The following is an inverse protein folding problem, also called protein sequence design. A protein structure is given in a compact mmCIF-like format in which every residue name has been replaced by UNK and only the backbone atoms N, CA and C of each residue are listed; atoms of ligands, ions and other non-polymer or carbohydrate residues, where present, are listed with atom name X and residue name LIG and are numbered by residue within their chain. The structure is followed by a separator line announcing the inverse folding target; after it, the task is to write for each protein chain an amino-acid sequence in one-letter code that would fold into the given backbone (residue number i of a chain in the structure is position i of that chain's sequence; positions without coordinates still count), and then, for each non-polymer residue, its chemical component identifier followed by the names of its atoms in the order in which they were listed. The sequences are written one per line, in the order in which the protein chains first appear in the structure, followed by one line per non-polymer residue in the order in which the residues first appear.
data_IF_237788140258
#
_entry.id   IF_237788140258
#
_cell.length_a   1.000
_cell.length_b   1.000
_cell.length_c   1.000
_cell.angle_alpha   90.00
_cell.angle_beta   90.00
_cell.angle_gamma   90.00
#
_symmetry.space_group_name_H-M   'P 1'
#
loop_
_entity.id
_entity.type
_entity.pdbx_description
1 polymer ?
#
# COMPACT_ATOMS: atom_id res chain seq x y z
N UNK A 1 2.81 -3.63 19.77
CA UNK A 1 2.04 -4.46 20.67
C UNK A 1 1.73 -3.95 22.05
N UNK A 2 2.58 -3.74 22.84
CA UNK A 2 2.43 -3.31 24.12
C UNK A 2 1.98 -2.32 24.08
N UNK A 3 1.74 -1.53 23.30
CA UNK A 3 0.59 0.15 23.23
C UNK A 3 -0.99 -0.04 23.09
N UNK A 4 -0.96 -1.47 22.72
CA UNK A 4 -2.41 -1.74 22.52
C UNK A 4 -3.30 -1.72 23.92
N UNK A 5 -2.68 -2.15 25.22
CA UNK A 5 -3.22 -2.26 26.65
C UNK A 5 -2.90 -0.87 26.87
N UNK A 6 -4.32 0.02 27.52
CA UNK A 6 -4.47 1.14 27.70
C UNK A 6 -3.81 1.41 29.18
N UNK A 7 -3.85 0.19 30.32
CA UNK A 7 -3.46 0.43 31.95
C UNK A 7 -2.08 0.20 31.36
N UNK A 8 -1.24 0.35 30.67
CA UNK A 8 0.36 0.30 30.45
C UNK A 8 0.88 1.38 29.82
N UNK A 9 0.09 1.84 29.01
CA UNK A 9 0.35 3.56 28.59
C UNK A 9 1.70 4.07 28.73
N UNK A 10 1.78 4.46 30.43
CA UNK A 10 2.69 5.11 30.84
C UNK A 10 4.00 4.17 30.91
N UNK A 11 3.87 2.96 31.52
CA UNK A 11 5.62 2.51 31.24
C UNK A 11 5.58 2.02 30.14
N UNK A 12 4.72 2.02 28.90
CA UNK A 12 5.29 1.81 27.37
C UNK A 12 6.23 3.08 27.05
N UNK A 13 5.48 4.34 27.34
CA UNK A 13 6.06 5.62 27.01
C UNK A 13 7.27 5.33 27.70
N UNK A 14 7.08 5.41 28.99
CA UNK A 14 8.63 5.57 30.00
C UNK A 14 9.88 4.81 29.01
N UNK A 15 9.47 3.38 28.88
CA UNK A 15 10.23 2.42 28.50
C UNK A 15 10.47 2.71 26.68
N UNK A 16 10.05 3.31 25.87
CA UNK A 16 10.07 4.31 24.92
C UNK A 16 10.49 5.11 24.73
N UNK A 17 10.55 5.93 25.62
CA UNK A 17 11.90 7.24 25.48
C UNK A 17 13.02 6.29 25.86
N UNK A 18 13.13 5.64 27.15
CA UNK A 18 14.38 5.10 27.63
C UNK A 18 15.39 4.89 26.51
N UNK A 19 14.68 3.85 25.63
CA UNK A 19 15.00 2.99 24.48
C UNK A 19 15.22 4.07 23.63
N UNK A 20 14.76 4.71 23.12
CA UNK A 20 15.09 6.16 22.23
C UNK A 20 16.44 6.52 22.90
N UNK A 21 16.60 6.88 24.27
CA UNK A 21 18.15 7.39 24.72
C UNK A 21 18.93 6.88 24.06
N UNK A 22 18.91 5.64 24.68
CA UNK A 22 19.62 5.03 24.40
C UNK A 22 20.17 4.65 22.96
N UNK A 23 20.02 4.55 22.07
CA UNK A 23 19.92 4.83 20.81
C UNK A 23 20.48 6.53 19.73
N UNK A 24 20.37 7.10 20.50
CA UNK A 24 20.52 8.74 20.45
C UNK A 24 19.68 9.30 19.64
N UNK A 25 18.13 8.36 19.51
CA UNK A 25 17.10 8.98 18.75
C UNK A 25 15.85 9.84 19.59
N UNK A 26 16.25 11.38 19.14
CA UNK A 26 14.88 11.86 19.64
C UNK A 26 13.46 11.22 19.60
N UNK A 27 12.63 11.37 20.86
CA UNK A 27 11.77 10.83 21.10
C UNK A 27 10.24 11.78 19.87
N UNK A 28 10.62 12.69 19.43
CA UNK A 28 9.63 13.81 18.40
C UNK A 28 10.55 13.82 16.64
N UNK A 29 11.63 12.75 16.59
CA UNK A 29 12.12 12.70 15.42
C UNK A 29 11.52 12.00 14.48
N UNK A 30 11.40 12.11 13.17
CA UNK A 30 10.64 11.10 12.55
C UNK A 30 11.36 9.73 12.65
N UNK A 31 12.21 9.53 12.65
CA UNK A 31 13.09 7.57 12.81
C UNK A 31 12.56 7.27 14.15
N UNK A 32 11.85 7.91 15.42
CA UNK A 32 11.10 7.64 16.39
C UNK A 32 10.27 6.76 16.05
N UNK A 33 9.45 7.73 15.27
CA UNK A 33 7.98 7.30 14.62
C UNK A 33 7.56 5.93 14.19
N UNK A 34 6.94 4.61 14.68
CA UNK A 34 6.46 3.41 14.37
C UNK A 34 5.67 4.05 12.99
N UNK A 35 6.45 3.11 11.69
CA UNK A 35 5.68 3.49 10.74
C UNK A 35 5.58 1.45 10.27
N UNK A 36 4.54 1.35 10.09
CA UNK A 36 3.84 0.05 9.93
C UNK A 36 4.97 -0.64 9.17
N UNK A 37 5.71 -1.64 9.04
CA UNK A 37 6.95 -2.25 8.15
C UNK A 37 6.02 -3.07 7.29
N UNK A 38 4.45 -3.45 7.50
CA UNK A 38 3.77 -4.66 6.72
C UNK A 38 2.81 -3.02 5.59
N UNK A 39 3.35 -2.36 4.77
CA UNK A 39 1.66 -1.49 4.17
C UNK A 39 1.26 -2.75 3.28
N UNK A 40 0.13 -3.36 4.07
CA UNK A 40 -0.98 -4.24 4.12
C UNK A 40 -1.77 -3.27 2.37
N UNK A 41 -2.37 -4.32 1.36
CA UNK A 41 -3.10 -3.56 1.07
C UNK A 41 -4.59 -4.51 0.83
N UNK A 42 -5.37 -3.57 0.94
CA UNK A 42 -7.01 -4.19 1.35
C UNK A 42 -7.81 -3.72 0.11
N UNK A 43 -8.41 -5.48 -0.31
CA UNK A 43 -9.21 -5.74 -1.52
C UNK A 43 -10.60 -4.96 -1.29
N UNK A 44 -11.10 -4.35 -1.95
CA UNK A 44 -12.60 -3.95 -0.92
C UNK A 44 -13.50 -4.72 -2.07
N UNK A 45 -14.81 -5.14 -0.72
CA UNK A 45 -15.80 -6.19 -1.67
C UNK A 45 -15.42 -7.09 -2.22
N UNK A 46 -14.27 -8.10 -1.35
CA UNK A 46 -14.46 -9.77 -2.00
C UNK A 46 -15.37 -10.60 -1.85
N UNK A 47 -16.46 -10.59 -2.67
CA UNK A 47 -16.92 -11.84 -2.39
C UNK A 47 -17.08 -13.60 -2.42
N UNK A 48 -17.62 -14.25 -0.87
CA UNK A 48 -17.46 -15.54 -0.98
C UNK A 48 -18.10 -16.23 -1.96
N UNK A 49 -17.47 -17.12 -2.98
CA UNK A 49 -18.35 -17.49 -3.85
C UNK A 49 -19.29 -19.10 -3.66
N UNK A 50 -19.19 -19.43 -2.41
CA UNK A 50 -19.78 -20.44 -1.83
C UNK A 50 -21.49 -19.89 -0.69
N UNK A 51 -20.75 -18.59 0.31
CA UNK A 51 -21.74 -18.15 0.68
C UNK A 51 -22.16 -16.58 0.44
N UNK A 52 -21.55 -16.15 -0.72
CA UNK A 52 -21.99 -14.73 -1.29
C UNK A 52 -21.48 -13.39 0.18
N UNK A 53 -21.13 -13.88 1.81
CA UNK A 53 -20.04 -12.78 1.97
C UNK A 53 -19.72 -12.17 1.60
N UNK A 54 -19.39 -10.56 1.71
CA UNK A 54 -19.16 -10.00 1.24
C UNK A 54 -18.29 -9.12 2.19
N UNK A 55 -16.89 -8.88 2.03
CA UNK A 55 -15.94 -8.16 3.38
C UNK A 55 -14.92 -7.75 2.27
N UNK A 56 -14.26 -6.64 2.91
CA UNK A 56 -12.53 -6.15 2.48
C UNK A 56 -11.91 -7.01 3.14
N UNK A 57 -10.79 -7.77 2.10
CA UNK A 57 -9.81 -8.70 2.37
C UNK A 57 -8.29 -7.86 2.70
N UNK A 58 -7.82 -7.75 3.90
CA UNK A 58 -6.80 -7.33 4.10
C UNK A 58 -5.95 -8.45 3.78
N UNK A 59 -4.69 -8.55 2.42
CA UNK A 59 -4.00 -9.33 1.90
C UNK A 59 -2.66 -9.69 2.76
N UNK A 60 -2.25 -9.28 4.11
CA UNK A 60 -1.32 -8.94 5.11
C UNK A 60 -1.93 -9.49 6.28
N UNK A 61 -3.04 -9.43 6.74
CA UNK A 61 -3.48 -9.94 8.12
C UNK A 61 -4.16 -11.02 7.92
N UNK A 62 -5.42 -10.90 7.33
CA UNK A 62 -6.15 -12.34 6.89
C UNK A 62 -5.38 -13.53 6.16
N UNK A 63 -4.51 -13.69 6.16
CA UNK A 63 -3.78 -15.12 5.76
C UNK A 63 -4.41 -16.49 6.45
N UNK A 64 -4.53 -17.15 6.17
CA UNK A 64 -4.83 -18.03 7.23
C UNK A 64 -3.53 -19.46 6.81
N UNK A 65 -2.62 -18.74 7.92
CA UNK A 65 -1.18 -19.01 7.61
C UNK A 65 -1.36 -20.63 7.97
N UNK A 66 -0.45 -21.41 7.10
CA UNK A 66 -0.31 -22.84 7.46
C UNK A 66 1.06 -22.75 8.18
N UNK A 67 0.85 -23.27 9.33
CA UNK A 67 2.07 -23.37 10.20
C UNK A 67 3.60 -23.86 9.62
N UNK A 68 3.69 -24.64 8.65
CA UNK A 68 5.00 -25.39 7.82
C UNK A 68 5.74 -24.80 6.74
N UNK A 69 5.39 -23.75 6.37
CA UNK A 69 6.36 -22.23 5.55
C UNK A 69 6.61 -23.17 3.72
N UNK A 70 5.78 -24.58 3.74
CA UNK A 70 5.51 -25.34 3.01
C UNK A 70 5.05 -24.63 1.80
N UNK A 71 3.33 -24.48 2.40
CA UNK A 71 2.50 -24.36 1.40
C UNK A 71 1.95 -22.94 1.55
N UNK A 72 2.16 -22.32 0.19
CA UNK A 72 1.55 -20.73 -0.02
C UNK A 72 0.19 -20.43 0.73
N UNK A 73 0.58 -19.22 1.19
CA UNK A 73 -0.53 -18.77 2.81
C UNK A 73 -1.68 -18.13 1.32
N UNK A 74 -2.91 -19.35 2.03
CA UNK A 74 -4.48 -18.56 1.80
C UNK A 74 -5.21 -18.02 2.20
N UNK A 75 -6.18 -17.93 1.70
CA UNK A 75 -7.26 -16.79 1.97
C UNK A 75 -8.85 -17.52 2.89
N UNK A 76 -8.99 -17.20 3.31
CA UNK A 76 -10.71 -17.99 4.15
C UNK A 76 -11.84 -17.22 4.51
N UNK A 77 -12.88 -17.49 4.09
CA UNK A 77 -14.10 -16.55 4.48
C UNK A 77 -14.42 -17.13 5.39
N UNK A 78 -14.38 -15.67 6.61
CA UNK A 78 -14.55 -15.58 7.75
C UNK A 78 -15.86 -16.27 7.87
N UNK A 79 -16.94 -16.33 7.10
CA UNK A 79 -18.37 -17.32 7.38
C UNK A 79 -18.71 -18.72 7.41
N UNK A 80 -17.89 -18.85 5.94
CA UNK A 80 -18.09 -20.24 6.12
C UNK A 80 -16.86 -20.90 6.11
N UNK A 81 -15.57 -20.74 6.04
CA UNK A 81 -14.38 -21.24 6.12
C UNK A 81 -14.15 -21.48 4.91
N UNK A 82 -14.48 -21.73 3.91
CA UNK A 82 -14.25 -21.40 2.56
C UNK A 82 -13.46 -21.29 1.80
N UNK A 83 -12.30 -21.63 1.55
CA UNK A 83 -10.84 -21.03 0.71
C UNK A 83 -11.64 -20.01 -0.85
N UNK A 84 -10.67 -18.76 -0.88
CA UNK A 84 -10.75 -17.50 -1.80
C UNK A 84 -10.00 -18.38 -2.62
N UNK A 85 -10.58 -18.18 -4.51
CA UNK A 85 -9.81 -18.33 -5.36
C UNK A 85 -8.23 -17.29 -5.77
N UNK A 86 -7.33 -17.86 -5.32
CA UNK A 86 -6.22 -17.60 -5.44
C UNK A 86 -5.88 -16.74 -6.78
N UNK A 87 -6.30 -17.26 -7.73
CA UNK A 87 -6.27 -16.87 -9.22
C UNK A 87 -7.55 -15.53 -9.56
N UNK A 88 -8.72 -15.64 -9.23
CA UNK A 88 -9.45 -14.14 -8.88
C UNK A 88 -9.22 -13.16 -7.73
N UNK A 89 -8.21 -13.49 -6.75
CA UNK A 89 -7.67 -12.11 -6.02
C UNK A 89 -6.64 -11.85 -6.93
N UNK A 90 -5.68 -12.58 -7.25
CA UNK A 90 -4.87 -12.39 -8.76
C UNK A 90 -5.09 -11.27 -9.33
N UNK A 91 -6.30 -11.35 -10.34
CA UNK A 91 -7.02 -10.85 -11.29
C UNK A 91 -7.41 -9.51 -10.59
N UNK A 92 -7.94 -9.32 -10.02
CA UNK A 92 -8.43 -8.45 -8.59
C UNK A 92 -7.32 -7.52 -8.18
N UNK A 93 -6.36 -7.98 -8.02
CA UNK A 93 -5.30 -7.40 -7.90
C UNK A 93 -4.34 -6.30 -9.13
N UNK A 94 -4.36 -7.27 -10.26
CA UNK A 94 -4.12 -6.73 -11.45
C UNK A 94 -5.10 -5.57 -11.93
N UNK A 95 -6.35 -5.72 -11.81
CA UNK A 95 -7.12 -4.53 -11.95
C UNK A 95 -6.58 -3.29 -11.17
N UNK A 96 -6.30 -3.94 -9.54
CA UNK A 96 -6.49 -2.64 -8.49
C UNK A 96 -4.96 -1.67 -9.15
N UNK A 97 -4.15 -2.60 -9.56
CA UNK A 97 -3.29 -1.85 -9.84
C UNK A 97 -3.23 -1.04 -11.39
N UNK A 98 -3.76 -1.80 -12.32
CA UNK A 98 -4.32 -0.64 -13.48
C UNK A 98 -4.95 0.61 -13.16
N UNK A 99 -6.14 0.21 -12.00
CA UNK A 99 -7.04 1.19 -12.01
C UNK A 99 -6.29 2.75 -11.11
N UNK A 100 -5.25 1.93 -10.11
CA UNK A 100 -3.79 3.11 -9.53
C UNK A 100 -3.10 3.57 -10.80
N UNK A 101 -2.76 3.10 -11.52
CA UNK A 101 -2.09 3.62 -12.92
C UNK A 101 -2.95 4.65 -13.47
N UNK A 102 -3.72 4.39 -13.66
CA UNK A 102 -5.07 5.15 -14.73
C UNK A 102 -5.29 7.09 -13.68
N UNK A 103 -5.58 6.23 -12.76
CA UNK A 103 -5.22 7.45 -11.43
C UNK A 103 -4.21 8.66 -11.78
N UNK A 104 -3.04 7.86 -11.61
CA UNK A 104 -1.54 8.72 -11.79
C UNK A 104 -1.33 9.12 -13.47
N UNK A 105 -2.06 8.66 -13.91
CA UNK A 105 -1.54 9.22 -15.38
C UNK A 105 -2.55 10.74 -15.57
N UNK A 106 -4.25 9.87 -15.31
CA UNK A 106 -4.85 11.32 -15.25
C UNK A 106 -4.88 12.39 -14.17
N UNK A 107 -4.23 12.36 -13.65
CA UNK A 107 -4.27 12.98 -12.30
C UNK A 107 -3.90 14.64 -12.77
N UNK A 108 -4.89 15.77 -11.89
CA UNK A 108 -4.93 16.54 -12.21
C UNK A 108 -3.06 17.40 -12.06
N UNK A 109 -3.01 18.37 -12.16
CA UNK A 109 -1.43 19.10 -12.12
C UNK A 109 -2.09 20.45 -11.00
N UNK A 110 -1.32 20.53 -9.95
CA UNK A 110 -1.95 22.10 -9.27
C UNK A 110 -0.42 22.47 -9.09
N UNK A 111 -0.72 24.01 -9.24
CA UNK A 111 0.15 25.32 -9.17
C UNK A 111 1.00 25.05 -7.75
N UNK A 112 1.95 25.69 -7.47
CA UNK A 112 2.95 25.40 -6.47
C UNK A 112 2.47 26.78 -5.80
N UNK A 113 2.26 27.59 -6.17
CA UNK A 113 2.01 28.86 -5.37
C UNK A 113 0.53 29.28 -4.93
N UNK A 114 -0.58 29.24 -6.05
CA UNK A 114 -1.22 29.65 -5.23
C UNK A 114 -2.47 27.97 -5.45
N UNK A 115 -1.75 27.23 -5.43
CA UNK A 115 -2.51 25.62 -5.10
C UNK A 115 -3.79 25.90 -6.44
N UNK A 116 -3.75 26.26 -6.86
CA UNK A 116 -5.19 26.29 -8.11
C UNK A 116 -4.95 24.94 -9.24
N UNK A 117 -5.79 24.63 -9.24
CA UNK A 117 -5.33 23.22 -10.28
C UNK A 117 -5.56 23.61 -11.72
N UNK A 118 -4.52 23.11 -12.11
CA UNK A 118 -4.64 23.25 -13.99
C UNK A 118 -6.05 22.87 -14.72
N UNK A 119 -6.30 24.16 -15.61
CA UNK A 119 -7.77 23.98 -16.36
C UNK A 119 -7.23 23.60 -17.67
N UNK A 120 -6.32 24.05 -17.67
CA UNK A 120 -6.23 23.61 -19.67
C UNK A 120 -4.67 22.92 -20.13
N UNK A 121 -4.47 22.25 -21.08
CA UNK A 121 -3.29 21.37 -21.42
C UNK A 121 -2.29 22.01 -22.12
N UNK A 122 -2.33 23.45 -22.68
CA UNK A 122 -1.15 23.74 -23.25
C UNK A 122 -0.02 24.51 -21.91
N UNK A 123 -0.14 25.24 -21.35
CA UNK A 123 0.04 25.75 -20.27
C UNK A 123 1.10 25.34 -19.69
N UNK A 124 2.35 25.73 -19.69
CA UNK A 124 3.77 25.20 -18.79
C UNK A 124 3.27 26.18 -17.66
N UNK A 125 3.21 27.11 -17.59
CA UNK A 125 3.35 27.70 -16.35
C UNK A 125 1.86 28.37 -16.44
N UNK A 126 1.16 28.43 -14.21
CA UNK A 126 -0.02 28.85 -13.80
C UNK A 126 0.06 30.75 -14.01
N UNK A 127 -1.01 31.13 -14.40
CA UNK A 127 -1.44 32.75 -14.58
C UNK A 127 -0.63 33.43 -13.88
N UNK A 128 -0.16 32.91 -12.17
CA UNK A 128 0.69 33.65 -11.42
C UNK A 128 1.99 33.25 -11.89
N UNK A 129 2.40 33.25 -12.96
CA UNK A 129 4.26 32.59 -12.67
C UNK A 129 4.79 31.46 -12.18
N UNK A 130 3.69 30.33 -11.44
CA UNK A 130 4.10 29.53 -10.78
C UNK A 130 4.24 28.14 -11.21
N UNK A 131 5.11 27.05 -11.16
CA UNK A 131 5.30 25.96 -12.05
C UNK A 131 3.90 24.97 -11.56
N UNK A 132 3.68 24.27 -12.26
CA UNK A 132 3.12 22.64 -11.73
C UNK A 132 3.57 21.37 -11.34
N UNK A 133 2.88 21.17 -10.44
CA UNK A 133 3.26 20.05 -9.81
C UNK A 133 2.12 18.87 -9.87
N UNK A 134 2.57 17.19 -9.89
CA UNK A 134 1.52 16.24 -9.81
C UNK A 134 1.00 16.24 -8.64
N UNK A 135 -0.21 15.83 -8.18
CA UNK A 135 -0.43 15.75 -7.37
C UNK A 135 -0.68 14.29 -6.53
N UNK A 136 -0.29 13.56 -7.16
CA UNK A 136 0.13 11.91 -6.75
C UNK A 136 1.81 12.36 -7.11
N UNK A 137 2.35 11.80 -6.25
CA UNK A 137 4.09 11.90 -6.93
C UNK A 137 4.39 11.01 -6.90
N UNK A 138 5.69 10.70 -8.41
CA UNK A 138 5.97 9.27 -8.71
C UNK A 138 6.66 8.14 -7.57
N UNK A 139 6.83 8.89 -6.36
CA UNK A 139 7.94 8.33 -5.14
C UNK A 139 6.28 7.43 -4.47
N UNK A 140 5.02 8.36 -4.37
CA UNK A 140 4.02 7.98 -3.68
C UNK A 140 3.57 6.20 -4.49
N UNK A 141 3.81 6.58 -5.83
CA UNK A 141 2.84 5.73 -6.59
C UNK A 141 3.92 4.61 -7.09
N UNK A 142 5.77 4.69 -6.56
CA UNK A 142 6.49 3.67 -6.80
C UNK A 142 5.98 2.53 -5.25
N UNK A 143 5.91 3.52 -4.17
CA UNK A 143 5.98 2.90 -2.90
C UNK A 143 4.67 2.05 -3.26
N UNK A 144 2.96 2.43 -3.73
CA UNK A 144 2.66 1.41 -3.90
C UNK A 144 2.97 0.44 -4.79
N UNK A 145 3.42 0.75 -6.19
CA UNK A 145 3.80 -0.58 -6.71
C UNK A 145 4.59 -1.68 -6.22
N UNK A 146 5.43 -1.28 -5.45
CA UNK A 146 6.40 -1.61 -3.97
C UNK A 146 5.39 -2.83 -3.62
N UNK A 147 4.59 -2.30 -3.13
CA UNK A 147 3.03 -3.46 -2.25
C UNK A 147 2.78 -4.46 -2.94
N UNK A 148 2.61 -4.39 -4.30
CA UNK A 148 1.75 -5.00 -5.20
C UNK A 148 3.11 -6.14 -5.54
N UNK A 149 4.14 -5.86 -5.50
CA UNK A 149 5.40 -6.44 -6.12
C UNK A 149 5.56 -7.35 -4.84
N UNK A 150 5.70 -6.85 -3.65
CA UNK A 150 5.60 -7.94 -2.61
C UNK A 150 4.58 -8.84 -2.41
N UNK A 151 3.65 -8.66 -2.33
CA UNK A 151 2.68 -8.88 -2.11
C UNK A 151 2.64 -10.37 -3.40
N UNK A 152 2.88 -9.95 -4.88
CA UNK A 152 3.10 -10.79 -5.91
C UNK A 152 4.04 -12.09 -5.46
N UNK A 153 5.35 -11.66 -5.02
CA UNK A 153 6.39 -12.59 -4.73
C UNK A 153 6.06 -13.67 -3.28
N UNK A 154 5.46 -12.77 -2.18
CA UNK A 154 4.90 -13.84 -1.25
C UNK A 154 3.92 -14.90 -1.50
N UNK A 155 2.84 -14.44 -2.18
CA UNK A 155 2.12 -15.25 -2.78
C UNK A 155 1.97 -15.84 -4.32
N UNK A 156 3.70 -15.98 -4.61
CA UNK A 156 3.40 -16.35 -5.63
C UNK A 156 2.43 -16.06 -6.87
N UNK A 157 2.37 -15.10 -7.24
CA UNK A 157 1.81 -14.54 -8.12
C UNK A 157 2.25 -14.39 -9.54
N UNK A 158 2.37 -14.82 -10.22
CA UNK A 158 3.16 -14.78 -11.52
C UNK A 158 2.42 -13.80 -12.47
N UNK A 159 1.17 -13.57 -12.67
CA UNK A 159 0.64 -12.73 -13.69
C UNK A 159 0.64 -11.86 -13.24
N UNK A 160 0.44 -11.36 -11.77
CA UNK A 160 0.91 -10.12 -11.34
C UNK A 160 2.51 -9.44 -11.01
N UNK A 161 3.31 -10.46 -10.84
CA UNK A 161 4.29 -10.05 -10.69
C UNK A 161 4.65 -9.15 -12.04
N UNK A 162 4.81 -10.39 -13.28
CA UNK A 162 4.89 -9.87 -14.60
C UNK A 162 4.49 -8.64 -14.99
N UNK A 163 3.28 -7.97 -14.47
CA UNK A 163 2.60 -6.91 -15.32
C UNK A 163 3.10 -5.83 -14.28
N UNK A 164 3.83 -5.67 -12.73
CA UNK A 164 5.03 -5.19 -12.20
C UNK A 164 5.79 -4.65 -12.82
N UNK A 165 6.68 -6.04 -13.38
CA UNK A 165 7.90 -5.80 -13.75
C UNK A 165 7.75 -4.87 -14.44
N UNK A 166 6.95 -5.25 -16.19
CA UNK A 166 6.65 -4.51 -17.18
C UNK A 166 6.49 -3.17 -16.65
N UNK A 167 6.07 -2.90 -15.92
CA UNK A 167 5.64 -1.33 -15.45
C UNK A 167 6.65 -0.87 -14.98
N UNK A 168 7.54 -1.44 -14.20
CA UNK A 168 8.54 -0.63 -13.74
C UNK A 168 9.58 -0.50 -14.81
N UNK A 169 9.64 -1.75 -15.59
CA UNK A 169 10.75 -1.72 -16.49
C UNK A 169 10.39 -0.86 -17.97
N UNK A 170 9.11 -0.61 -17.86
CA UNK A 170 9.01 0.90 -18.99
C UNK A 170 9.18 2.26 -17.89
N UNK A 171 9.36 2.39 -16.56
CA UNK A 171 9.48 3.51 -16.20
C UNK A 171 10.88 3.40 -15.20
N UNK A 172 11.71 3.89 -15.82
CA UNK A 172 12.97 3.48 -14.83
C UNK A 172 12.67 4.87 -13.56
N UNK A 173 12.00 5.62 -14.09
CA UNK A 173 11.96 6.52 -12.87
C UNK A 173 11.31 6.71 -11.64
N UNK A 174 10.37 5.16 -11.93
CA UNK A 174 9.95 4.66 -10.60
C UNK A 174 10.71 4.01 -10.04
N UNK A 175 12.08 3.35 -10.10
CA UNK A 175 13.09 2.27 -9.50
C UNK A 175 14.00 3.76 -8.68
N UNK A 176 13.69 4.70 -8.54
CA UNK A 176 14.24 5.57 -7.59
C UNK A 176 13.92 6.52 -6.49
#
# INVERSE_FOLDING_TARGET
VLSLDANITNQVNKLRRDLLRLIEVGEFSEEAQFRDPCRSYVLPEVICRNCNFCRDLDLCKDPALSQDGLVLPSWVCANCQAQYDSAAIETALVEALQKKLMAFMLQDLVCKKCHGVKETHMPVYCSCAGDFTLTISSQTFAEHVNVFQNIARHYGMAYLLETVEWLLHANPQLQQ
#
